data_IF_803191727671
#
_entry.id   IF_803191727671
#
_cell.length_a   1.000
_cell.length_b   1.000
_cell.length_c   1.000
_cell.angle_alpha   90.00
_cell.angle_beta   90.00
_cell.angle_gamma   90.00
#
_symmetry.space_group_name_H-M   'P 1'
#
loop_
_entity.id
_entity.type
_entity.pdbx_description
1 polymer ?
#
# COMPACT_ATOMS: atom_id res chain seq x y z
N UNK A 1 12.07 15.94 0.22
CA UNK A 1 11.69 15.68 1.63
C UNK A 1 10.68 14.35 2.12
N UNK A 2 11.79 13.54 2.95
CA UNK A 2 11.44 12.38 2.81
C UNK A 2 10.40 11.87 3.74
N UNK A 3 9.45 11.08 3.25
CA UNK A 3 8.01 10.59 3.93
C UNK A 3 8.24 9.19 4.65
N UNK A 4 9.73 9.37 5.21
CA UNK A 4 10.02 7.87 6.11
C UNK A 4 11.07 8.33 7.36
N UNK A 5 11.36 8.24 8.31
CA UNK A 5 12.57 8.42 9.21
C UNK A 5 13.89 8.10 8.56
N UNK A 6 15.43 7.86 8.76
CA UNK A 6 16.60 7.73 7.60
C UNK A 6 16.61 6.54 7.30
N UNK A 7 15.26 5.40 7.41
CA UNK A 7 15.39 4.38 7.59
C UNK A 7 13.74 3.83 6.41
N UNK A 8 14.21 2.25 6.14
CA UNK A 8 12.81 1.84 4.88
C UNK A 8 11.81 1.78 5.97
N UNK A 9 10.44 2.12 5.44
CA UNK A 9 9.20 1.91 5.91
C UNK A 9 8.41 0.92 5.04
N UNK A 10 7.09 0.46 5.51
CA UNK A 10 6.33 -0.50 4.78
C UNK A 10 5.21 -0.41 4.99
N UNK A 11 4.47 -1.28 4.10
CA UNK A 11 2.95 -2.01 4.13
C UNK A 11 2.67 -3.10 4.12
N UNK A 12 2.44 -3.85 5.01
CA UNK A 12 2.28 -5.38 4.53
C UNK A 12 0.59 -5.84 4.77
N UNK A 13 -0.17 -6.82 3.80
CA UNK A 13 -1.49 -6.86 3.88
C UNK A 13 -0.97 -8.24 4.58
N UNK A 14 -1.62 -9.10 5.27
CA UNK A 14 -1.89 -10.31 5.74
C UNK A 14 -3.50 -10.80 5.64
N UNK A 15 -3.12 -12.22 5.13
CA UNK A 15 -4.77 -12.84 5.41
C UNK A 15 -5.32 -12.61 6.72
N UNK A 16 -6.58 -13.10 7.55
CA UNK A 16 -7.02 -13.27 8.96
C UNK A 16 -6.43 -14.39 9.48
N UNK A 17 -5.24 -15.37 8.82
CA UNK A 17 -4.78 -16.48 9.58
C UNK A 17 -3.07 -15.93 9.62
N UNK A 18 -3.38 -14.62 9.29
CA UNK A 18 -1.46 -14.33 9.48
C UNK A 18 -0.71 -14.89 8.22
N UNK A 19 -0.98 -15.69 7.02
CA UNK A 19 -0.56 -15.56 6.36
C UNK A 19 -0.11 -14.40 5.52
N UNK A 20 1.31 -13.92 4.98
CA UNK A 20 1.39 -12.66 3.84
C UNK A 20 1.06 -12.82 2.80
N UNK A 21 0.38 -11.61 2.31
CA UNK A 21 -0.60 -11.28 1.51
C UNK A 21 0.36 -10.62 -0.04
N UNK A 22 0.63 -9.56 0.56
CA UNK A 22 1.92 -8.44 -0.30
C UNK A 22 2.46 -7.76 0.88
N UNK A 23 3.58 -7.02 0.29
CA UNK A 23 4.19 -6.11 1.53
C UNK A 23 4.81 -5.06 -0.07
N UNK A 24 4.21 -3.95 0.21
CA UNK A 24 5.14 -2.70 -0.40
C UNK A 24 6.21 -1.84 0.89
N UNK A 25 7.47 -2.11 0.58
CA UNK A 25 8.74 -1.34 1.17
C UNK A 25 8.98 -0.14 0.37
N UNK A 26 9.34 0.90 1.03
CA UNK A 26 9.98 2.13 0.18
C UNK A 26 10.59 2.87 1.64
N UNK A 27 11.55 3.90 0.88
CA UNK A 27 12.63 4.52 1.34
C UNK A 27 13.55 3.41 1.69
N UNK A 28 15.13 4.12 1.34
CA UNK A 28 16.49 3.41 1.58
C UNK A 28 17.71 4.02 2.47
N UNK A 29 17.60 3.14 3.58
CA UNK A 29 18.48 1.70 3.60
C UNK A 29 17.01 0.90 4.55
N UNK A 30 17.45 -0.24 4.21
CA UNK A 30 16.69 -1.05 5.29
C UNK A 30 17.12 -1.93 6.71
N UNK A 31 17.85 -0.94 7.56
CA UNK A 31 18.47 -1.44 8.31
C UNK A 31 17.84 -2.63 9.86
N UNK A 32 16.37 -1.69 9.58
CA UNK A 32 15.33 -2.25 10.36
C UNK A 32 15.26 -4.03 10.09
N UNK A 33 15.71 -4.74 8.97
CA UNK A 33 15.61 -5.85 8.55
C UNK A 33 14.17 -6.06 8.10
N UNK A 34 13.65 -5.35 7.39
CA UNK A 34 11.98 -5.12 7.19
C UNK A 34 11.72 -6.62 5.90
N UNK A 35 11.41 -7.67 6.15
CA UNK A 35 11.25 -8.46 5.11
C UNK A 35 10.07 -8.20 4.42
N UNK A 36 10.31 -8.65 2.89
CA UNK A 36 9.63 -8.96 1.96
C UNK A 36 8.19 -9.96 1.71
N UNK A 37 7.62 -10.19 1.27
CA UNK A 37 6.70 -10.66 1.31
C UNK A 37 6.68 -12.36 1.00
N UNK A 38 8.16 -12.60 0.66
CA UNK A 38 8.87 -14.04 0.63
C UNK A 38 9.09 -14.34 1.81
N UNK A 39 9.46 -13.53 2.80
CA UNK A 39 9.81 -13.65 4.23
C UNK A 39 11.14 -13.09 4.42
N UNK A 40 12.19 -13.15 3.11
CA UNK A 40 13.85 -12.39 3.09
C UNK A 40 13.79 -11.10 3.37
N UNK A 41 14.43 -10.63 3.85
CA UNK A 41 15.16 -9.06 4.04
C UNK A 41 14.62 -8.50 2.60
N UNK A 42 13.97 -7.39 2.53
CA UNK A 42 13.55 -7.11 1.78
C UNK A 42 15.04 -6.42 1.07
N UNK A 43 15.08 -5.70 -0.25
CA UNK A 43 15.77 -5.68 -1.26
C UNK A 43 15.54 -4.84 -2.02
N UNK A 44 14.21 -4.46 -2.10
CA UNK A 44 14.01 -3.52 -3.14
C UNK A 44 12.83 -2.73 -2.64
N UNK A 45 12.59 -1.19 -2.84
CA UNK A 45 12.29 -0.05 -2.50
C UNK A 45 11.06 0.87 -3.34
N UNK A 46 10.09 1.32 -3.63
CA UNK A 46 9.55 1.91 -3.89
C UNK A 46 10.43 3.16 -3.75
N UNK A 47 9.88 4.27 -4.61
CA UNK A 47 10.82 5.84 -4.60
C UNK A 47 10.12 6.60 -3.68
N UNK A 48 10.90 6.96 -2.87
CA UNK A 48 10.29 8.49 -2.19
C UNK A 48 9.25 9.25 -3.15
N UNK A 49 8.14 9.86 -2.76
CA UNK A 49 7.08 10.57 -3.00
C UNK A 49 7.31 12.10 -2.15
N UNK A 50 6.77 12.89 -3.43
CA UNK A 50 6.60 14.56 -3.07
C UNK A 50 4.93 14.85 -2.09
N UNK A 51 5.13 15.64 -0.89
CA UNK A 51 3.76 15.54 -0.34
C UNK A 51 2.46 16.24 -1.74
N UNK A 52 1.41 14.88 -1.16
CA UNK A 52 0.44 15.12 -1.95
C UNK A 52 0.87 13.87 -3.42
N UNK A 53 1.89 13.43 -3.76
CA UNK A 53 1.92 12.24 -4.20
C UNK A 53 1.71 10.84 -3.79
N UNK A 54 1.64 10.10 -4.44
CA UNK A 54 1.15 8.69 -3.62
C UNK A 54 2.15 7.94 -4.17
N UNK A 55 2.60 6.89 -3.91
CA UNK A 55 3.32 5.13 -4.72
C UNK A 55 1.91 4.55 -5.30
N UNK A 56 2.14 4.26 -6.62
CA UNK A 56 1.12 3.89 -7.22
C UNK A 56 1.45 2.22 -7.89
N UNK A 57 1.07 1.31 -7.95
CA UNK A 57 1.65 -0.05 -8.18
C UNK A 57 0.64 0.54 -9.81
N UNK A 58 2.01 -0.28 -11.01
CA UNK A 58 1.92 0.20 -12.16
C UNK A 58 2.52 -0.75 -12.99
N UNK A 59 1.83 -1.59 -14.00
CA UNK A 59 0.60 -1.40 -13.98
C UNK A 59 -0.35 -2.09 -12.67
N UNK A 60 -1.68 -1.77 -12.56
CA UNK A 60 -2.29 -2.60 -11.22
C UNK A 60 -2.14 -4.00 -11.82
N UNK A 61 -2.66 -4.83 -9.82
CA UNK A 61 -1.81 -5.96 -10.03
C UNK A 61 -0.61 -6.52 -10.14
N UNK A 62 0.01 -5.94 -10.70
CA UNK A 62 1.21 -6.32 -11.06
C UNK A 62 2.37 -6.65 -9.78
N UNK A 63 2.76 -7.71 -9.12
CA UNK A 63 3.73 -7.42 -8.54
C UNK A 63 5.33 -8.98 -8.28
N UNK A 64 5.93 -8.58 -8.85
CA UNK A 64 7.07 -9.13 -9.19
C UNK A 64 8.26 -9.24 -8.36
N UNK A 65 7.87 -9.05 -6.41
CA UNK A 65 8.56 -9.09 -5.77
C UNK A 65 9.75 -7.62 -5.78
N UNK A 66 9.54 -6.51 -6.62
CA UNK A 66 10.58 -5.86 -6.98
C UNK A 66 9.65 -4.25 -7.20
N UNK A 67 9.39 -3.71 -5.47
CA UNK A 67 8.58 -2.31 -5.33
C UNK A 67 9.29 -1.21 -6.22
N UNK A 68 10.52 -0.89 -6.49
CA UNK A 68 11.31 -0.06 -7.09
C UNK A 68 10.61 -0.74 -9.02
N UNK A 69 10.37 -1.55 -9.34
CA UNK A 69 9.91 -2.22 -10.44
C UNK A 69 8.39 -2.01 -10.72
N UNK A 70 7.47 -2.38 -9.70
CA UNK A 70 6.36 -2.43 -9.71
C UNK A 70 5.62 -0.87 -9.38
N UNK A 71 6.37 -0.13 -8.25
CA UNK A 71 5.42 1.08 -7.68
C UNK A 71 6.32 2.17 -8.57
N UNK A 72 5.09 3.35 -8.84
CA UNK A 72 5.95 4.95 -9.23
C UNK A 72 5.15 5.85 -8.21
N UNK A 73 6.09 6.91 -8.29
CA UNK A 73 5.50 8.05 -7.69
C UNK A 73 4.44 8.75 -8.92
N UNK A 74 3.70 8.69 -8.52
CA UNK A 74 2.53 9.64 -9.36
C UNK A 74 1.92 11.12 -8.63
N UNK A 75 2.13 12.18 -9.14
CA UNK A 75 1.50 13.21 -8.67
C UNK A 75 -0.32 13.56 -8.50
N UNK A 76 -0.62 12.88 -8.86
CA UNK A 76 -2.03 12.93 -9.46
C UNK A 76 -2.84 11.29 -8.89
N UNK A 77 -2.45 11.13 -7.53
CA UNK A 77 -3.50 9.89 -6.98
C UNK A 77 -5.00 9.31 -7.58
N UNK A 78 -4.51 8.29 -7.59
CA UNK A 78 -6.18 7.48 -8.06
C UNK A 78 -7.10 6.67 -7.27
N UNK A 79 -7.57 7.23 -6.41
CA UNK A 79 -8.86 5.91 -5.29
C UNK A 79 -9.42 6.02 -5.78
N UNK A 80 -9.72 4.75 -5.89
CA UNK A 80 -11.25 3.88 -6.10
C UNK A 80 -10.93 3.53 -7.66
N UNK A 81 -9.96 3.62 -8.54
CA UNK A 81 -9.37 3.66 -9.70
C UNK A 81 -7.98 3.08 -10.30
N UNK A 82 -7.86 2.82 -11.48
CA UNK A 82 -7.05 2.53 -12.03
C UNK A 82 -5.76 3.46 -12.42
N UNK A 83 -4.45 3.00 -11.90
CA UNK A 83 -3.35 3.72 -11.55
C UNK A 83 -2.79 4.16 -13.00
N UNK A 84 -2.34 5.26 -13.17
CA UNK A 84 -2.35 6.32 -14.74
C UNK A 84 -1.33 6.67 -14.49
N UNK A 85 0.21 6.72 -14.88
CA UNK A 85 1.70 7.51 -14.54
C UNK A 85 2.77 6.96 -15.35
N UNK A 86 3.10 5.56 -15.32
CA UNK A 86 4.46 4.68 -15.37
C UNK A 86 4.92 5.24 -16.94
N UNK A 87 6.37 5.86 -16.88
CA UNK A 87 6.65 5.72 -18.77
C UNK A 87 6.84 4.36 -18.98
N UNK A 88 6.84 3.42 -18.50
CA UNK A 88 6.63 1.63 -19.16
C UNK A 88 5.45 1.01 -19.50
N UNK A 89 5.46 0.92 -20.89
CA UNK A 89 4.20 1.15 -21.42
C UNK A 89 3.17 -0.04 -20.89
N UNK A 90 1.75 -0.08 -20.96
CA UNK A 90 0.55 -0.30 -20.36
C UNK A 90 1.05 -1.86 -21.17
N UNK A 91 2.05 -2.74 -21.10
CA UNK A 91 1.73 -4.28 -21.36
C UNK A 91 0.46 -4.87 -20.34
N UNK A 92 -0.13 -6.29 -20.77
CA UNK A 92 -0.70 -6.78 -19.82
C UNK A 92 -0.32 -7.42 -19.04
N UNK A 93 -0.46 -6.86 -17.70
CA UNK A 93 -0.71 -7.02 -16.27
C UNK A 93 -0.75 -8.65 -15.77
N UNK A 94 0.80 -9.28 -15.54
CA UNK A 94 -0.09 -10.50 -15.12
C UNK A 94 -0.04 -10.71 -14.11
N UNK A 95 -1.87 -10.52 -13.77
CA UNK A 95 -2.64 -10.61 -12.24
C UNK A 95 -2.25 -12.18 -12.18
N UNK A 96 -1.44 -12.80 -12.36
CA UNK A 96 -1.45 -14.33 -12.20
C UNK A 96 -0.50 -14.85 -10.75
N UNK A 97 -0.05 -13.75 -10.19
CA UNK A 97 0.70 -13.89 -8.63
C UNK A 97 -0.43 -13.77 -8.14
N UNK A 98 -0.81 -12.77 -7.69
CA UNK A 98 -1.53 -12.55 -6.43
C UNK A 98 -2.62 -12.12 -6.65
N UNK A 99 -3.78 -12.21 -6.15
CA UNK A 99 -5.65 -11.83 -6.64
C UNK A 99 -6.02 -10.32 -5.74
N UNK A 100 -5.07 -10.63 -4.31
CA UNK A 100 -5.23 -8.86 -4.00
C UNK A 100 -3.89 -8.74 -4.00
N UNK A 101 -3.97 -6.90 -4.34
CA UNK A 101 -2.62 -6.46 -4.08
C UNK A 101 -2.70 -4.79 -2.90
N UNK A 102 -1.58 -4.77 -2.46
CA UNK A 102 -1.53 -3.03 -2.18
C UNK A 102 -1.54 -2.79 -3.96
N UNK A 103 -2.25 -2.07 -3.78
CA UNK A 103 -2.30 -1.33 -5.30
C UNK A 103 -2.05 0.19 -5.82
N UNK A 104 -2.19 1.62 -4.54
CA UNK A 104 -2.01 2.63 -4.18
C UNK A 104 -1.88 2.76 -2.95
N UNK A 105 -0.79 4.01 -2.44
CA UNK A 105 -0.17 4.31 -0.89
C UNK A 105 -0.28 5.78 -1.13
N UNK A 106 -1.18 6.55 -0.56
CA UNK A 106 -0.28 7.94 0.03
C UNK A 106 0.26 7.93 1.18
N UNK A 107 1.35 8.52 1.39
CA UNK A 107 2.45 8.31 2.55
C UNK A 107 2.60 9.52 2.97
N UNK A 108 2.63 11.13 1.86
CA UNK A 108 2.44 12.19 2.46
C UNK A 108 1.35 12.83 2.42
N UNK A 109 0.55 13.04 2.64
CA UNK A 109 -0.91 13.67 1.96
C UNK A 109 -0.66 15.64 2.18
N UNK A 110 -0.97 16.52 1.08
CA UNK A 110 -0.57 17.58 0.66
C UNK A 110 -0.88 18.70 1.71
N UNK A 111 -2.06 17.98 2.64
CA UNK A 111 -3.36 19.31 3.52
C UNK A 111 -2.31 20.51 4.51
N UNK A 112 -2.68 21.10 3.99
CA UNK A 112 -2.36 22.60 4.51
C UNK A 112 -2.34 23.18 6.14
N UNK A 113 -2.51 22.04 6.64
CA UNK A 113 -2.64 21.90 8.58
C UNK A 113 -2.03 20.74 9.25
N UNK A 114 -1.51 20.16 8.96
CA UNK A 114 -1.31 19.04 9.85
C UNK A 114 -1.70 17.31 9.24
N UNK A 115 -0.41 16.51 9.55
CA UNK A 115 0.26 15.33 8.84
C UNK A 115 -0.48 14.16 9.13
N UNK A 116 -1.77 14.57 10.05
CA UNK A 116 -2.31 13.25 10.32
C UNK A 116 -4.03 13.11 9.61
N UNK A 117 -4.33 11.81 10.12
CA UNK A 117 -5.88 11.50 8.94
C UNK A 117 -6.01 11.49 7.53
N UNK A 118 -5.40 11.73 6.64
CA UNK A 118 -5.66 11.67 5.52
C UNK A 118 -4.68 10.58 4.71
N UNK A 119 -4.08 9.63 5.43
CA UNK A 119 -2.71 8.69 4.62
C UNK A 119 -4.28 7.91 4.37
N UNK A 120 -3.90 6.84 3.55
CA UNK A 120 -4.42 5.89 2.92
C UNK A 120 -4.24 4.87 2.07
N UNK A 121 -4.17 3.57 1.62
CA UNK A 121 -3.85 2.42 1.35
C UNK A 121 -5.33 1.75 0.67
N UNK A 122 -4.56 1.60 -0.99
CA UNK A 122 -6.05 0.79 -1.47
C UNK A 122 -5.00 -0.84 -2.00
N UNK A 123 -6.03 -1.50 -1.82
CA UNK A 123 -6.25 -2.53 -2.04
C UNK A 123 -7.14 -2.71 -3.52
N UNK A 124 -6.39 -3.58 -4.36
CA UNK A 124 -6.75 -3.98 -5.71
C UNK A 124 -7.79 -5.58 -5.56
N UNK A 125 -8.29 -6.27 -6.05
CA UNK A 125 -8.78 -7.39 -6.42
C UNK A 125 -8.85 -8.13 -8.23
N UNK A 126 -7.56 -8.71 -8.75
CA UNK A 126 -7.87 -8.68 -9.75
C UNK A 126 -8.23 -10.15 -10.03
N UNK A 127 -9.05 -10.38 -9.16
CA UNK A 127 -10.01 -11.92 -9.32
C UNK A 127 -11.22 -11.91 -10.09
N UNK A 128 -11.53 -13.10 -10.68
CA UNK A 128 -12.89 -13.06 -11.39
C UNK A 128 -13.96 -13.02 -9.99
N UNK A 129 -14.02 -13.05 -8.42
CA UNK A 129 -15.15 -13.15 -7.66
C UNK A 129 -14.77 -11.82 -6.65
N UNK A 130 -15.95 -11.40 -5.87
CA UNK A 130 -15.08 -10.67 -4.72
C UNK A 130 -14.62 -11.47 -3.35
N UNK A 131 -14.13 -10.97 -2.96
CA UNK A 131 -12.98 -11.63 -1.43
C UNK A 131 -13.90 -10.48 -0.65
N UNK A 132 -13.87 -11.26 0.83
CA UNK A 132 -14.05 -10.81 1.81
C UNK A 132 -12.76 -10.77 2.63
N UNK A 133 -12.24 -9.33 3.06
CA UNK A 133 -10.92 -9.29 4.09
C UNK A 133 -11.39 -8.93 5.29
N UNK A 134 -12.71 -9.42 5.79
CA UNK A 134 -13.09 -9.40 7.15
C UNK A 134 -11.84 -9.83 8.32
N UNK A 135 -11.17 -9.09 8.94
CA UNK A 135 -9.98 -9.82 9.97
C UNK A 135 -8.87 -10.02 9.07
N UNK A 136 -8.52 -9.60 8.15
CA UNK A 136 -7.11 -9.30 7.18
C UNK A 136 -6.69 -8.04 7.98
N UNK A 137 -5.10 -7.98 8.12
CA UNK A 137 -4.55 -7.30 9.11
C UNK A 137 -3.94 -6.27 7.69
N UNK A 138 -3.74 -5.08 8.17
CA UNK A 138 -3.19 -4.23 7.04
C UNK A 138 -1.94 -3.70 8.45
N UNK A 139 -0.50 -3.74 7.93
CA UNK A 139 0.70 -3.29 9.32
C UNK A 139 1.32 -1.90 8.47
N UNK A 140 1.39 -0.85 9.51
CA UNK A 140 2.36 -0.15 8.83
C UNK A 140 3.68 -0.07 9.58
N UNK A 141 4.58 -0.48 8.53
CA UNK A 141 6.07 -1.22 9.45
C UNK A 141 7.32 0.12 8.97
N UNK A 142 7.73 -0.63 10.32
CA UNK A 142 8.93 1.14 10.53
C UNK A 142 9.97 -0.10 11.18
N UNK A 143 9.84 -0.71 12.55
CA UNK A 143 10.78 -1.49 13.17
C UNK A 143 9.49 -2.67 13.86
N UNK A 144 10.40 -3.81 14.20
CA UNK A 144 9.87 -4.86 15.06
C UNK A 144 8.95 -3.73 16.63
N UNK A 145 9.67 -2.62 16.92
CA UNK A 145 9.32 -1.97 18.08
C UNK A 145 7.76 -1.10 17.62
N UNK A 146 8.13 -0.64 16.64
CA UNK A 146 7.16 0.58 16.13
C UNK A 146 5.91 0.40 14.94
N UNK A 147 6.39 -0.72 14.49
CA UNK A 147 5.00 -1.07 13.53
C UNK A 147 3.92 -1.19 14.31
N UNK A 148 2.51 -0.54 13.61
CA UNK A 148 1.47 -1.09 13.47
C UNK A 148 0.47 -1.61 13.12
N UNK A 149 -0.72 -2.56 13.63
CA UNK A 149 -0.98 -3.04 12.93
C UNK A 149 -2.68 -2.77 13.20
N UNK A 150 -3.32 -2.77 12.39
CA UNK A 150 -5.18 -2.48 12.26
C UNK A 150 -5.87 -4.16 11.31
N UNK A 151 -6.61 -4.45 12.12
CA UNK A 151 -7.47 -5.45 11.19
C UNK A 151 -8.62 -5.11 10.94
N UNK A 152 -8.75 -5.43 9.41
CA UNK A 152 -9.66 -4.66 8.38
C UNK A 152 -11.18 -5.06 9.12
N UNK A 153 -12.06 -4.56 9.46
CA UNK A 153 -13.30 -4.70 10.27
C UNK A 153 -14.65 -5.84 9.28
N UNK A 154 -15.23 -6.27 10.07
CA UNK A 154 -16.49 -7.37 9.28
C UNK A 154 -17.20 -6.75 8.37
N UNK A 155 -17.61 -7.58 7.61
CA UNK A 155 -18.25 -7.23 6.17
C UNK A 155 -17.92 -6.25 5.34
N UNK A 156 -16.41 -6.44 5.41
CA UNK A 156 -15.54 -5.66 3.59
C UNK A 156 -15.17 -6.65 3.12
N UNK A 157 -15.90 -6.00 2.05
CA UNK A 157 -15.77 -7.37 0.63
C UNK A 157 -14.98 -5.94 -0.44
N UNK A 158 -14.52 -6.38 -0.92
CA UNK A 158 -13.92 -6.05 -2.41
C UNK A 158 -14.17 -6.94 -3.67
N UNK A 159 -15.44 -6.71 -4.26
CA UNK A 159 -15.71 -6.91 -5.65
C UNK A 159 -14.32 -7.36 -6.51
N UNK A 160 -14.85 -8.27 -7.42
CA UNK A 160 -14.04 -8.87 -8.67
C UNK A 160 -13.64 -7.81 -9.49
N UNK A 161 -12.39 -7.10 -9.82
CA UNK A 161 -12.13 -6.11 -10.53
C UNK A 161 -12.14 -5.01 -9.66
N UNK A 162 -12.24 -4.97 -8.35
CA UNK A 162 -12.88 -3.82 -7.87
C UNK A 162 -11.58 -3.59 -6.54
N UNK A 163 -11.60 -2.38 -6.79
CA UNK A 163 -10.85 -1.33 -5.23
C UNK A 163 -11.29 -1.03 -4.44
N UNK A 164 -10.54 -1.41 -2.83
CA UNK A 164 -11.03 -0.94 -1.58
C UNK A 164 -10.00 0.18 -0.77
N UNK A 165 -10.33 1.32 -0.50
CA UNK A 165 -9.87 2.14 -0.16
C UNK A 165 -9.54 2.56 1.92
N UNK A 166 -8.69 1.97 2.37
CA UNK A 166 -8.31 1.75 3.60
C UNK A 166 -8.20 3.60 4.04
N UNK A 167 -8.40 4.54 4.68
CA UNK A 167 -8.38 4.89 4.31
C UNK A 167 -8.33 5.66 6.21
N UNK A 168 -7.64 7.17 6.49
CA UNK A 168 -7.65 7.30 8.01
C UNK A 168 -8.92 8.25 8.07
N UNK A 169 -9.26 8.96 9.18
CA UNK A 169 -10.51 9.29 9.24
C UNK A 169 -10.81 10.32 8.73
N UNK A 170 -9.87 11.32 7.70
CA UNK A 170 -10.63 12.43 6.80
C UNK A 170 -9.93 12.36 5.25
N UNK A 171 -9.83 10.67 5.00
CA UNK A 171 -9.90 10.22 3.58
C UNK A 171 -11.46 10.49 3.01
N UNK A 172 -11.68 11.58 2.12
CA UNK A 172 -13.24 11.33 1.58
C UNK A 172 -13.55 11.00 0.70
N UNK A 173 -12.18 9.73 -0.07
CA UNK A 173 -12.12 8.66 -0.41
C UNK A 173 -12.32 7.21 -0.24
N UNK A 174 -12.14 7.05 1.56
CA UNK A 174 -12.28 5.74 1.94
C UNK A 174 -13.58 4.91 2.25
N UNK A 175 -13.52 4.06 1.64
CA UNK A 175 -14.00 2.91 1.74
C UNK A 175 -14.51 2.58 3.07
N UNK A 176 -13.45 2.23 3.78
CA UNK A 176 -13.28 2.25 5.27
C UNK A 176 -12.45 2.72 6.07
N UNK A 177 -12.94 3.27 6.92
CA UNK A 177 -11.97 4.23 8.05
C UNK A 177 -11.19 2.96 8.73
N UNK A 178 -9.85 3.82 9.18
CA UNK A 178 -8.98 2.55 9.38
C UNK A 178 -8.06 3.40 10.24
N UNK A 179 -7.60 3.18 11.47
CA UNK A 179 -6.82 3.65 12.60
C UNK A 179 -4.83 3.12 12.38
N UNK A 180 -4.51 3.39 10.79
CA UNK A 180 -2.81 2.91 10.96
C UNK A 180 -2.02 3.80 10.87
N UNK A 181 -2.15 5.01 11.98
CA UNK A 181 -0.93 5.73 12.46
C UNK A 181 -0.15 5.96 11.69
N UNK A 182 0.09 6.21 10.48
CA UNK A 182 1.20 6.58 9.59
C UNK A 182 1.62 7.68 9.15
N UNK A 183 1.25 8.36 10.11
CA UNK A 183 2.11 9.63 10.68
C UNK A 183 3.31 9.81 10.41
N UNK A 184 3.78 10.89 9.76
CA UNK A 184 5.72 11.01 9.50
C UNK A 184 5.54 11.34 10.90
N UNK A 185 7.00 10.89 11.58
CA UNK A 185 7.64 11.28 12.39
C UNK A 185 8.32 12.19 12.57
#
# INVERSE_FOLDING_TARGET
MQNGGSETDGVRLLTGAASVVDTLLYDDNNSNELEDDSGGIGSSFAVDVAAGHSLARIPDCTDTDDAAADFADVASPTPGAMNVGGSTGGGDADCSVLTVTINEFMPDPASDGGDGGYEWVELYNSGGTAIDLSGWDLINRKSEASSKTVSIPADTIIPAGGWLVLGEEFVAEADVIVDLDMGND
#
